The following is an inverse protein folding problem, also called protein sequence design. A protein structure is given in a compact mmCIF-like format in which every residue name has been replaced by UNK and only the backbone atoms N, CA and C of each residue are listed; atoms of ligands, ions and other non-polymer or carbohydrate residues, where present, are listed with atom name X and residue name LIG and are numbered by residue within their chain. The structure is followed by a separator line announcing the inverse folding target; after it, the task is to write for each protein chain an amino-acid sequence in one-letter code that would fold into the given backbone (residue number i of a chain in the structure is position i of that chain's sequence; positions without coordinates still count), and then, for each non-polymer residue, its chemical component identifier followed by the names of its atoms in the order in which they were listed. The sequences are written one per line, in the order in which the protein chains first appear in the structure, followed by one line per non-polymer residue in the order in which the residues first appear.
data_IF_349719340563
#
_entry.id   IF_349719340563
#
_cell.length_a   1.000
_cell.length_b   1.000
_cell.length_c   1.000
_cell.angle_alpha   90.00
_cell.angle_beta   90.00
_cell.angle_gamma   90.00
#
_symmetry.space_group_name_H-M   'P 1'
#
loop_
_entity.id
_entity.type
_entity.pdbx_description
1 polymer ?
#
# COMPACT_ATOMS: atom_id res chain seq x y z
N UNK A 1 -14.00 9.35 -20.90
CA UNK A 1 -12.94 8.59 -20.39
C UNK A 1 -13.43 7.52 -19.39
N UNK A 2 -13.42 8.34 -18.42
CA UNK A 2 -14.41 6.96 -16.82
C UNK A 2 -14.93 6.21 -17.32
N UNK A 3 -15.98 6.63 -18.02
CA UNK A 3 -17.11 5.34 -18.35
C UNK A 3 -16.95 4.05 -18.86
N UNK A 4 -15.61 4.40 -20.18
CA UNK A 4 -15.27 3.10 -21.08
C UNK A 4 -14.15 2.54 -20.47
N UNK A 5 -13.75 3.39 -19.33
CA UNK A 5 -12.77 2.83 -18.06
C UNK A 5 -13.12 1.57 -17.71
N UNK A 6 -14.21 2.34 -17.28
CA UNK A 6 -15.16 1.49 -16.14
C UNK A 6 -15.76 0.13 -16.32
N UNK A 7 -16.11 -0.01 -17.80
CA UNK A 7 -16.93 -0.62 -18.70
C UNK A 7 -15.83 -1.68 -19.84
N UNK A 8 -14.09 -1.55 -19.31
CA UNK A 8 -13.14 -1.38 -19.73
C UNK A 8 -12.97 -1.91 -21.56
N UNK A 9 -13.70 -0.91 -22.07
CA UNK A 9 -13.90 -0.68 -23.36
C UNK A 9 -12.64 0.54 -24.12
N UNK A 10 -11.70 -0.01 -25.10
CA UNK A 10 -11.15 0.94 -26.05
C UNK A 10 -10.57 1.58 -24.56
N UNK A 11 -9.69 1.01 -23.75
CA UNK A 11 -9.34 1.43 -22.20
C UNK A 11 -8.00 2.20 -22.93
N UNK A 12 -6.87 2.01 -24.15
CA UNK A 12 -5.63 2.74 -24.59
C UNK A 12 -5.70 3.89 -24.99
N UNK A 13 -7.36 4.17 -25.39
CA UNK A 13 -8.10 5.74 -25.61
C UNK A 13 -8.16 6.40 -24.47
N UNK A 14 -8.56 5.95 -23.64
CA UNK A 14 -9.00 7.04 -22.16
C UNK A 14 -8.37 6.52 -21.19
N UNK A 15 -7.15 5.75 -21.29
CA UNK A 15 -6.75 5.53 -19.91
C UNK A 15 -5.05 5.57 -20.32
N UNK A 16 -4.27 6.39 -19.92
CA UNK A 16 -2.18 5.96 -20.24
C UNK A 16 -2.23 4.38 -19.56
N UNK A 17 -2.62 3.68 -20.27
CA UNK A 17 -2.03 2.37 -19.57
C UNK A 17 -0.85 1.99 -19.70
N UNK A 18 0.06 2.49 -20.51
CA UNK A 18 1.56 2.21 -19.97
C UNK A 18 2.13 3.07 -18.68
N UNK A 19 1.72 4.48 -18.52
CA UNK A 19 2.32 5.12 -17.17
C UNK A 19 1.27 4.26 -16.08
N UNK A 20 -0.18 3.38 -15.77
CA UNK A 20 -0.47 2.77 -14.99
C UNK A 20 -0.06 1.90 -15.11
N UNK A 21 0.75 1.00 -15.84
CA UNK A 21 1.46 -0.30 -15.41
C UNK A 21 2.49 -0.18 -14.82
N UNK A 22 3.59 0.80 -15.08
CA UNK A 22 4.67 1.80 -14.87
C UNK A 22 5.07 1.84 -12.84
N UNK A 23 3.30 2.78 -13.00
CA UNK A 23 2.95 2.93 -11.55
C UNK A 23 2.14 2.18 -10.57
N UNK A 24 2.24 0.99 -11.13
CA UNK A 24 1.45 -0.57 -10.76
C UNK A 24 3.19 -1.67 -10.28
N UNK A 25 4.23 -0.86 -11.26
CA UNK A 25 5.56 -1.91 -10.76
C UNK A 25 6.23 -0.58 -9.85
N UNK A 26 6.32 0.60 -9.60
CA UNK A 26 6.61 0.90 -8.84
C UNK A 26 5.78 0.80 -7.31
N UNK A 27 4.98 1.07 -7.41
CA UNK A 27 3.84 0.69 -6.58
C UNK A 27 4.36 -0.51 -5.40
N UNK A 28 3.97 -1.70 -6.28
CA UNK A 28 4.33 -2.99 -6.07
C UNK A 28 5.90 -3.12 -5.48
N UNK A 29 6.94 -2.78 -5.92
CA UNK A 29 7.95 -2.83 -5.79
C UNK A 29 8.33 -1.92 -4.45
N UNK A 30 7.37 -1.10 -4.05
CA UNK A 30 7.87 0.05 -2.71
C UNK A 30 6.92 -0.35 -1.48
N UNK A 31 6.33 -1.42 -1.98
CA UNK A 31 5.11 -2.11 -1.00
C UNK A 31 4.42 -0.53 -0.17
N UNK A 32 3.55 -0.13 -0.52
CA UNK A 32 3.38 1.23 -0.07
C UNK A 32 2.00 0.74 0.63
N UNK A 33 1.77 0.47 1.80
CA UNK A 33 0.40 0.00 2.23
C UNK A 33 -0.36 0.95 2.80
N UNK A 34 0.46 2.50 2.44
CA UNK A 34 -0.87 4.00 3.03
C UNK A 34 -1.36 4.21 1.70
N UNK A 35 -1.98 3.49 0.81
CA UNK A 35 -2.06 3.90 -0.44
C UNK A 35 -2.99 2.49 -0.93
N UNK A 36 -3.44 2.30 -2.33
CA UNK A 36 -3.86 1.07 -3.22
C UNK A 36 -3.66 0.02 -2.64
N UNK A 37 -2.17 -0.55 -2.17
CA UNK A 37 -2.48 -1.75 -1.68
C UNK A 37 -2.50 -2.28 0.02
N UNK A 38 -2.95 -1.17 0.32
CA UNK A 38 -3.39 -1.16 2.08
C UNK A 38 -5.17 -0.84 2.08
N UNK A 39 -5.24 -0.26 3.14
CA UNK A 39 -6.87 -0.44 3.36
C UNK A 39 -7.45 1.45 3.30
N UNK A 40 -6.35 2.57 3.17
CA UNK A 40 -6.57 3.62 1.91
C UNK A 40 -6.66 3.74 0.76
N UNK A 41 -7.70 3.85 0.28
CA UNK A 41 -7.55 4.50 -1.07
C UNK A 41 -6.96 6.28 -1.31
N UNK A 42 -5.78 6.05 -0.96
CA UNK A 42 -5.01 7.49 -1.21
C UNK A 42 -3.60 7.61 -1.60
N UNK A 43 -2.96 8.89 -1.74
CA UNK A 43 -1.65 8.85 -1.90
C UNK A 43 -1.42 8.71 -3.16
N UNK A 44 -2.43 8.96 -4.20
CA UNK A 44 -1.82 9.36 -5.72
C UNK A 44 -3.23 10.41 -6.26
N UNK A 45 -2.39 10.85 -7.40
CA UNK A 45 -3.03 12.00 -8.00
C UNK A 45 -3.67 11.42 -9.14
N UNK A 46 -5.39 11.62 -9.77
CA UNK A 46 -5.51 11.49 -11.24
C UNK A 46 -5.58 12.27 -11.87
N UNK A 47 -5.13 12.58 -13.10
CA UNK A 47 -4.62 13.60 -13.74
C UNK A 47 -5.49 12.93 -15.23
N UNK A 48 -6.74 14.12 -15.75
CA UNK A 48 -6.91 13.85 -16.59
C UNK A 48 -6.90 15.03 -17.91
N UNK A 49 -6.23 14.86 -19.31
CA UNK A 49 -6.07 15.80 -19.99
C UNK A 49 -6.30 15.00 -21.53
N UNK A 50 -7.39 16.09 -22.45
CA UNK A 50 -8.04 15.58 -23.54
C UNK A 50 -8.61 14.42 -23.73
N UNK A 51 -9.29 13.83 -22.47
CA UNK A 51 -10.29 12.53 -22.92
C UNK A 51 -9.15 11.21 -22.05
N UNK A 52 -8.13 11.17 -21.74
CA UNK A 52 -7.16 10.73 -21.38
C UNK A 52 -6.75 10.83 -19.93
N UNK A 53 -7.06 9.49 -19.11
CA UNK A 53 -7.16 9.76 -17.66
C UNK A 53 -5.03 9.79 -17.67
N UNK A 54 -5.00 9.64 -16.45
CA UNK A 54 -3.77 9.22 -15.53
C UNK A 54 -3.35 9.48 -14.23
N UNK A 55 -2.49 8.50 -13.71
CA UNK A 55 -2.25 8.43 -12.19
C UNK A 55 -0.63 8.70 -11.46
N UNK A 56 -0.45 9.20 -11.04
CA UNK A 56 0.44 9.84 -10.24
C UNK A 56 1.11 9.55 -8.85
N UNK A 57 2.54 8.66 -8.59
CA UNK A 57 2.08 8.53 -6.78
C UNK A 57 2.10 10.11 -5.87
N UNK A 58 1.75 10.10 -4.83
CA UNK A 58 2.30 10.68 -4.09
C UNK A 58 2.43 10.04 -2.58
N UNK A 59 3.05 10.90 -1.76
CA UNK A 59 3.55 10.55 -0.08
C UNK A 59 3.97 9.22 -0.35
N UNK A 60 5.27 8.57 -0.45
CA UNK A 60 5.41 7.17 -0.15
C UNK A 60 6.53 7.56 0.86
N UNK A 61 6.29 8.06 1.65
CA UNK A 61 7.00 8.19 3.01
C UNK A 61 7.00 6.92 3.92
N UNK A 62 5.94 6.22 3.69
CA UNK A 62 5.51 4.72 4.35
C UNK A 62 5.74 3.56 3.94
N UNK A 63 5.97 3.44 2.71
CA UNK A 63 6.97 2.37 1.86
C UNK A 63 7.34 1.87 2.19
N UNK A 64 7.94 0.61 2.08
CA UNK A 64 9.27 -0.65 2.72
C UNK A 64 8.61 -1.46 4.04
N UNK A 65 7.57 -1.30 4.51
CA UNK A 65 7.48 -1.17 5.85
C UNK A 65 6.78 -0.67 6.52
N UNK A 66 7.24 1.29 6.12
CA UNK A 66 6.66 2.00 7.16
C UNK A 66 5.46 2.39 7.79
N UNK A 67 4.91 1.64 6.79
CA UNK A 67 3.28 1.63 7.52
C UNK A 67 3.01 0.28 8.72
N UNK A 68 3.88 -0.57 9.16
CA UNK A 68 3.98 -1.28 10.02
C UNK A 68 2.96 -2.34 10.02
N UNK A 69 2.18 -2.59 8.34
CA UNK A 69 1.28 -3.79 8.40
C UNK A 69 1.27 -3.86 6.60
N UNK A 70 2.00 -5.01 6.73
CA UNK A 70 2.20 -5.87 5.42
C UNK A 70 0.88 -6.67 5.35
N UNK A 71 0.56 -7.17 4.83
CA UNK A 71 -1.12 -7.88 4.15
C UNK A 71 -1.30 -9.14 4.84
N UNK A 72 -0.06 -9.42 5.85
CA UNK A 72 -0.62 -10.57 6.68
C UNK A 72 -0.93 -10.37 7.97
N UNK A 73 -1.83 -9.29 7.95
CA UNK A 73 -2.68 -9.46 9.58
C UNK A 73 -1.00 -8.91 10.59
N UNK A 74 -2.21 -9.18 11.96
CA UNK A 74 -0.79 -8.86 13.05
C UNK A 74 0.36 -8.84 13.00
N UNK A 75 1.51 -7.89 12.62
CA UNK A 75 2.48 -8.03 12.76
C UNK A 75 3.29 -8.70 11.76
N UNK A 76 3.25 -7.77 10.45
CA UNK A 76 4.11 -8.48 9.37
C UNK A 76 5.68 -8.10 9.46
N UNK A 77 6.17 -8.93 9.46
CA UNK A 77 7.79 -8.95 9.41
C UNK A 77 8.32 -8.16 8.17
N UNK A 78 10.03 -7.86 8.32
CA UNK A 78 11.32 -7.60 6.91
C UNK A 78 10.29 -8.97 5.67
N UNK A 79 10.21 -9.85 6.37
CA UNK A 79 9.80 -11.27 5.42
C UNK A 79 9.06 -11.24 4.80
N UNK A 80 7.43 -10.30 5.00
CA UNK A 80 6.80 -10.03 4.45
C UNK A 80 6.79 -9.10 3.33
N UNK A 81 7.13 -8.20 4.17
CA UNK A 81 7.49 -6.51 3.35
C UNK A 81 7.97 -7.22 1.27
N UNK A 82 9.77 -7.79 2.08
CA UNK A 82 10.25 -8.28 1.09
C UNK A 82 9.98 -9.51 -0.15
N UNK A 83 8.82 -10.04 0.41
CA UNK A 83 8.34 -10.73 -0.78
C UNK A 83 7.26 -10.78 -1.04
N UNK A 84 6.55 -9.07 -0.74
CA UNK A 84 5.07 -8.82 -1.05
C UNK A 84 4.47 -9.61 -2.29
N UNK A 85 3.69 -9.92 -2.37
CA UNK A 85 2.89 -10.34 -3.98
C UNK A 85 3.51 -9.64 -5.55
N UNK A 86 3.65 -10.25 -6.29
CA UNK A 86 3.59 -9.23 -7.26
C UNK A 86 2.50 -8.85 -8.45
N UNK A 87 1.97 -10.30 -8.17
CA UNK A 87 0.72 -10.37 -9.16
C UNK A 87 -0.66 -10.31 -8.71
N UNK A 88 -0.59 -10.05 -7.08
CA UNK A 88 -1.81 -9.75 -6.39
C UNK A 88 -1.60 -8.45 -5.43
N UNK A 89 -0.93 -7.30 -6.60
CA UNK A 89 -0.34 -6.34 -5.51
C UNK A 89 -1.34 -5.18 -4.43
N UNK A 90 -2.97 -4.97 -5.40
CA UNK A 90 -3.62 -4.09 -4.88
C UNK A 90 -5.20 -4.64 -3.65
N UNK A 91 -5.09 -5.03 -2.99
CA UNK A 91 -6.09 -5.44 -2.04
C UNK A 91 -7.27 -4.32 -1.82
N UNK A 92 -6.70 -3.10 -1.72
CA UNK A 92 -7.99 -1.87 -2.24
C UNK A 92 -9.05 -1.85 -3.19
N UNK A 93 -8.40 -2.32 -4.34
CA UNK A 93 -9.77 -2.45 -5.29
C UNK A 93 -9.03 -3.46 -6.57
N UNK A 94 -10.27 -3.53 -7.01
CA UNK A 94 -10.30 -5.03 -8.02
C UNK A 94 -9.92 -4.22 -9.43
N UNK A 95 -9.96 -3.17 -9.95
CA UNK A 95 -9.27 -2.92 -11.00
C UNK A 95 -7.78 -3.05 -11.32
N UNK A 96 -7.22 -3.30 -11.16
CA UNK A 96 -5.95 -3.50 -11.09
C UNK A 96 -5.97 -4.88 -11.42
N UNK A 97 -7.01 -5.56 -11.56
CA UNK A 97 -6.50 -7.09 -11.60
C UNK A 97 -7.43 -7.22 -12.92
N UNK A 98 -8.44 -6.63 -13.50
CA UNK A 98 -8.58 -6.82 -14.70
C UNK A 98 -7.56 -6.25 -15.80
N UNK A 99 -6.36 -5.59 -15.29
CA UNK A 99 -5.50 -4.87 -16.34
C UNK A 99 -4.57 -6.02 -16.44
N UNK A 100 -4.18 -7.00 -15.25
CA UNK A 100 -2.87 -8.28 -14.92
C UNK A 100 -3.84 -9.55 -15.71
N UNK A 101 -5.13 -9.14 -15.95
CA UNK A 101 -5.88 -10.71 -16.71
C UNK A 101 -5.38 -10.63 -18.05
N UNK A 102 -5.09 -9.56 -18.67
CA UNK A 102 -4.56 -9.30 -20.33
C UNK A 102 -2.95 -9.38 -19.98
N UNK A 103 -2.79 -10.81 -20.85
CA UNK A 103 -1.39 -10.82 -20.79
C UNK A 103 -0.01 -9.90 -21.76
N UNK A 104 -0.91 -9.30 -22.60
CA UNK A 104 0.07 -8.32 -23.02
C UNK A 104 0.61 -7.02 -22.12
N UNK A 105 -0.66 -6.91 -21.18
CA UNK A 105 -0.31 -5.69 -19.89
C UNK A 105 0.52 -6.06 -18.72
N UNK A 106 0.23 -7.96 -18.63
CA UNK A 106 1.00 -8.47 -17.44
C UNK A 106 2.22 -8.32 -17.98
N UNK A 107 2.37 -8.93 -19.07
CA UNK A 107 3.90 -9.03 -19.50
C UNK A 107 5.02 -7.61 -19.56
N UNK A 108 4.12 -6.79 -20.16
CA UNK A 108 5.08 -5.02 -19.44
C UNK A 108 5.01 -4.83 -18.27
N UNK A 109 3.77 -5.19 -17.07
CA UNK A 109 3.99 -4.91 -15.78
C UNK A 109 5.09 -5.64 -15.31
N UNK A 110 5.21 -6.91 -15.61
CA UNK A 110 6.46 -7.65 -15.44
C UNK A 110 8.15 -7.51 -15.91
N UNK A 111 7.65 -6.74 -17.02
CA UNK A 111 9.13 -6.12 -17.52
C UNK A 111 9.57 -4.98 -16.68
N UNK A 112 8.78 -4.09 -16.52
CA UNK A 112 8.86 -2.99 -15.39
C UNK A 112 9.75 -3.50 -14.36
N UNK A 113 8.75 -4.66 -13.69
CA UNK A 113 9.18 -4.91 -12.14
C UNK A 113 10.92 -5.28 -12.18
N UNK A 114 11.43 -5.76 -13.34
CA UNK A 114 13.08 -6.67 -14.27
C UNK A 114 13.27 -5.59 -14.01
N UNK A 115 13.32 -4.65 -15.01
CA UNK A 115 13.74 -3.16 -14.93
C UNK A 115 13.95 -2.37 -13.67
N UNK A 116 13.18 -2.14 -12.61
CA UNK A 116 13.27 -2.38 -11.09
C UNK A 116 14.33 -2.79 -10.61
N UNK A 117 14.78 -4.11 -10.65
CA UNK A 117 15.48 -5.38 -10.04
C UNK A 117 17.18 -5.52 -10.61
N UNK A 118 16.98 -5.60 -11.81
CA UNK A 118 17.70 -5.61 -12.67
C UNK A 118 18.55 -4.93 -12.87
N UNK A 119 17.98 -3.49 -13.76
CA UNK A 119 18.82 -2.56 -14.25
C UNK A 119 19.24 -1.55 -12.91
N UNK A 120 18.19 -1.13 -12.30
CA UNK A 120 17.68 0.24 -11.24
C UNK A 120 19.03 -0.67 -10.04
N UNK A 121 18.24 -2.08 -9.42
CA UNK A 121 19.05 -1.94 -7.93
C UNK A 121 20.36 -3.10 -8.36
N UNK A 122 20.12 -4.15 -9.00
CA UNK A 122 21.26 -4.70 -9.01
C UNK A 122 22.49 -4.38 -10.42
N UNK A 123 21.79 -3.17 -11.05
CA UNK A 123 23.00 -2.67 -12.16
C UNK A 123 23.41 -1.51 -11.49
N UNK A 124 23.24 -1.52 -9.54
CA UNK A 124 23.89 -0.06 -9.94
C UNK A 124 23.33 1.28 -9.19
N UNK A 125 22.52 1.55 -10.45
CA UNK A 125 22.09 2.89 -9.93
C UNK A 125 21.37 3.06 -8.35
N UNK A 126 20.52 2.49 -7.86
CA UNK A 126 20.08 2.52 -6.70
C UNK A 126 21.14 2.49 -6.03
N UNK A 127 22.61 2.34 -6.00
CA UNK A 127 23.79 2.81 -5.05
C UNK A 127 24.36 3.70 -5.34
N UNK A 128 24.05 3.61 -6.28
CA UNK A 128 24.80 5.53 -6.96
C UNK A 128 24.11 6.17 -6.32
N UNK A 129 23.00 5.92 -5.96
CA UNK A 129 21.29 7.27 -5.75
C UNK A 129 21.28 7.35 -3.97
N UNK A 130 21.83 6.38 -3.61
CA UNK A 130 22.04 6.02 -1.80
C UNK A 130 23.37 6.60 -1.70
N UNK A 131 24.30 6.36 -1.96
CA UNK A 131 25.34 6.53 -1.61
C UNK A 131 25.65 8.47 -2.06
N UNK A 132 24.61 8.73 -2.92
CA UNK A 132 24.72 10.55 -3.97
C UNK A 132 23.88 11.26 -2.90
N UNK A 133 23.10 10.94 -2.13
CA UNK A 133 22.31 11.20 -0.90
C UNK A 133 22.49 11.33 0.18
N UNK A 134 23.22 9.81 0.94
CA UNK A 134 23.92 10.24 1.89
C UNK A 134 25.21 11.14 2.31
N UNK A 135 26.27 11.33 0.75
CA UNK A 135 27.17 12.30 1.06
C UNK A 135 26.04 13.53 1.01
N UNK A 136 25.21 13.66 0.59
CA UNK A 136 24.93 15.36 0.82
C UNK A 136 23.96 15.83 1.87
N UNK A 137 23.52 14.67 2.70
CA UNK A 137 22.93 14.68 4.03
C UNK A 137 23.42 14.84 5.36
N UNK A 138 24.31 13.35 4.83
CA UNK A 138 24.88 13.12 6.48
C UNK A 138 25.07 13.75 7.54
N UNK A 139 25.75 15.18 7.22
CA UNK A 139 26.20 15.88 7.76
C UNK A 139 25.42 16.86 7.70
N UNK A 140 24.50 17.48 7.34
CA UNK A 140 23.26 18.10 7.68
C UNK A 140 22.54 17.46 8.88
N UNK A 141 22.14 15.81 8.53
CA UNK A 141 21.51 15.62 9.44
C UNK A 141 22.21 15.78 10.81
N UNK A 142 23.45 15.27 10.84
CA UNK A 142 24.09 15.14 12.19
C UNK A 142 24.51 16.42 12.81
N UNK A 143 24.16 17.68 12.19
CA UNK A 143 24.39 19.21 12.46
C UNK A 143 23.15 19.98 12.92
N UNK A 144 21.93 18.90 12.37
CA UNK A 144 20.64 19.93 12.31
C UNK A 144 20.07 19.91 13.77
N UNK A 145 20.11 21.08 14.67
CA UNK A 145 19.71 21.90 15.88
C UNK A 145 17.76 21.18 16.24
N UNK A 146 17.94 20.85 15.04
CA UNK A 146 15.90 21.12 15.11
C UNK A 146 15.52 18.87 14.83
N UNK A 147 16.66 18.47 14.64
CA UNK A 147 16.53 17.27 14.30
C UNK A 147 15.53 16.35 14.94
N UNK A 148 14.82 15.59 14.54
CA UNK A 148 13.49 14.83 15.46
C UNK A 148 14.29 13.02 15.97
N UNK A 149 15.11 12.82 15.07
CA UNK A 149 15.81 11.50 15.56
C UNK A 149 17.53 11.86 15.33
N UNK A 150 18.58 11.09 16.39
CA UNK A 150 19.48 10.88 16.17
C UNK A 150 20.18 10.86 15.05
N UNK A 151 21.22 11.33 14.89
CA UNK A 151 22.34 10.95 13.55
C UNK A 151 22.68 9.09 13.63
N UNK A 152 22.63 8.25 15.42
CA UNK A 152 22.92 7.04 14.71
C UNK A 152 21.35 5.87 14.64
N UNK A 153 19.82 7.14 14.96
CA UNK A 153 18.92 6.52 14.38
C UNK A 153 18.93 6.54 12.74
N UNK A 154 19.04 8.05 12.73
CA UNK A 154 19.16 8.13 11.16
C UNK A 154 20.32 7.11 10.07
N UNK A 155 21.30 6.47 10.50
CA UNK A 155 22.35 5.84 9.86
C UNK A 155 21.69 4.61 10.07
N UNK A 156 21.26 3.83 11.30
CA UNK A 156 20.67 2.62 11.26
C UNK A 156 19.26 2.59 10.27
N UNK A 157 18.50 3.63 10.48
CA UNK A 157 17.13 3.31 9.51
C UNK A 157 17.63 3.25 8.04
N UNK A 158 18.54 4.13 7.40
CA UNK A 158 19.35 4.56 6.54
C UNK A 158 19.67 3.01 5.80
N UNK A 159 20.91 2.10 6.43
CA UNK A 159 21.32 0.93 6.46
C UNK A 159 20.12 -0.17 6.28
N UNK A 160 19.16 -0.15 7.17
CA UNK A 160 17.52 -0.85 7.17
C UNK A 160 17.30 -0.81 5.77
N UNK A 161 16.88 0.13 5.04
CA UNK A 161 15.73 0.49 4.09
C UNK A 161 16.80 0.32 3.15
N UNK A 162 18.29 0.78 2.99
CA UNK A 162 19.28 -0.34 1.65
C UNK A 162 18.79 -1.80 1.86
N UNK A 163 18.96 -2.62 2.97
CA UNK A 163 18.95 -3.94 2.96
C UNK A 163 17.52 -4.53 2.57
N UNK A 164 16.24 -3.79 2.74
CA UNK A 164 15.00 -4.12 2.95
C UNK A 164 14.68 -3.75 1.04
N UNK A 165 15.30 -2.92 0.43
CA UNK A 165 15.13 -2.29 -1.07
C UNK A 165 16.45 -3.45 -2.03
N UNK A 166 17.25 -4.17 -1.43
CA UNK A 166 18.31 -4.95 -2.06
C UNK A 166 17.45 -6.39 -1.95
N UNK A 167 16.69 -6.82 -1.01
CA UNK A 167 16.05 -8.29 -0.60
C UNK A 167 14.51 -7.85 -1.84
N UNK A 168 14.12 -7.23 -1.32
CA UNK A 168 13.23 -7.08 -2.62
C UNK A 168 13.07 -7.11 -3.88
N UNK A 169 13.89 -6.33 -4.64
CA UNK A 169 14.61 -6.83 -5.97
C UNK A 169 14.90 -8.03 -6.42
N UNK A 170 15.80 -8.45 -5.03
CA UNK A 170 15.41 -10.58 -5.08
C UNK A 170 14.84 -10.81 -5.12
N UNK A 171 13.85 -11.21 -4.29
CA UNK A 171 12.25 -11.51 -4.18
C UNK A 171 11.52 -11.11 -5.52
N UNK A 172 11.47 -10.06 -5.97
CA UNK A 172 10.90 -9.85 -7.14
C UNK A 172 11.65 -10.86 -8.32
N UNK A 173 12.72 -10.92 -8.64
CA UNK A 173 13.46 -11.45 -9.16
C UNK A 173 12.85 -12.98 -9.51
N UNK A 174 13.10 -13.56 -7.63
CA UNK A 174 12.36 -14.82 -7.56
C UNK A 174 10.80 -15.08 -8.11
N UNK A 175 10.16 -13.73 -8.11
CA UNK A 175 9.03 -13.91 -8.29
C UNK A 175 8.84 -14.17 -10.02
N UNK A 176 9.21 -12.79 -10.21
CA UNK A 176 8.87 -13.16 -12.28
C UNK A 176 9.69 -14.36 -12.61
N UNK A 177 11.10 -15.69 -12.28
CA UNK A 177 11.23 -16.46 -12.49
C UNK A 177 10.37 -17.24 -12.23
N UNK A 178 9.54 -17.34 -11.21
CA UNK A 178 8.87 -18.91 -11.05
C UNK A 178 9.19 -19.45 -9.77
N UNK A 179 10.12 -18.95 -9.60
CA UNK A 179 10.87 -19.88 -8.07
C UNK A 179 10.36 -19.51 -6.86
N UNK A 180 9.73 -18.10 -6.72
CA UNK A 180 8.75 -17.57 -5.65
C UNK A 180 7.51 -17.63 -6.19
N UNK A 181 6.77 -18.23 -5.32
CA UNK A 181 5.35 -17.63 -5.58
C UNK A 181 5.43 -16.19 -5.25
N UNK A 182 4.22 -15.81 -6.64
CA UNK A 182 3.97 -14.42 -7.03
C UNK A 182 2.86 -13.95 -6.35
N UNK A 183 1.78 -14.69 -5.66
CA UNK A 183 0.53 -14.56 -5.54
C UNK A 183 0.66 -14.48 -3.63
N UNK A 184 -0.31 -13.98 -3.18
CA UNK A 184 -0.80 -13.82 -1.76
C UNK A 184 -0.81 -15.33 -1.40
N UNK A 185 -2.07 -15.64 -2.15
CA UNK A 185 -2.64 -17.44 -1.95
C UNK A 185 -0.99 -18.63 -2.54
N UNK A 186 -0.33 -18.34 -3.88
CA UNK A 186 0.73 -18.79 -3.28
C UNK A 186 1.35 -19.20 -2.42
N UNK A 187 1.99 -18.08 -1.73
CA UNK A 187 2.66 -17.76 -1.00
C UNK A 187 2.86 -18.32 0.53
N UNK A 188 0.85 -18.21 0.51
CA UNK A 188 0.44 -18.85 2.03
C UNK A 188 0.75 -20.70 1.39
N UNK A 189 -0.12 -21.16 0.64
CA UNK A 189 0.20 -22.06 0.11
C UNK A 189 1.74 -22.97 0.39
N UNK A 190 2.75 -22.42 -0.11
CA UNK A 190 4.34 -22.49 -0.43
C UNK A 190 5.01 -21.44 0.26
N UNK A 191 5.28 -21.24 1.02
CA UNK A 191 6.20 -20.02 1.95
C UNK A 191 7.92 -20.64 2.03
N UNK A 192 7.94 -21.60 1.64
CA UNK A 192 9.44 -22.24 1.44
C UNK A 192 10.63 -21.82 0.71
N UNK A 193 10.46 -20.84 -0.52
CA UNK A 193 11.15 -20.06 -1.10
C UNK A 193 11.10 -18.95 -0.91
N UNK A 194 10.60 -18.28 0.22
CA UNK A 194 10.37 -17.02 0.53
C UNK A 194 11.61 -16.83 1.19
N UNK A 195 12.12 -15.50 0.89
CA UNK A 195 13.74 -14.75 1.46
C UNK A 195 13.17 -14.55 2.61
N UNK A 196 14.07 -14.89 3.14
CA UNK A 196 13.97 -14.50 5.13
C UNK A 196 14.74 -13.46 5.40
N UNK A 197 14.11 -12.42 5.61
CA UNK A 197 14.57 -11.35 6.47
C UNK A 197 14.46 -10.93 7.67
N UNK A 198 14.18 -11.70 8.53
CA UNK A 198 14.07 -11.66 9.43
C UNK A 198 14.93 -11.22 10.82
N UNK A 199 15.98 -10.68 10.15
CA UNK A 199 17.34 -10.23 11.22
C UNK A 199 16.87 -8.47 10.62
N UNK A 200 16.00 -8.30 9.63
CA UNK A 200 15.68 -6.74 9.56
C UNK A 200 14.80 -6.41 10.81
N UNK A 201 15.04 -5.14 11.39
CA UNK A 201 14.18 -4.33 12.60
C UNK A 201 13.15 -3.50 11.86
N UNK A 202 12.40 -3.70 10.84
CA UNK A 202 11.35 -2.39 10.34
C UNK A 202 11.11 -1.55 11.25
N UNK A 203 10.86 -1.41 12.75
CA UNK A 203 10.84 -0.60 13.26
C UNK A 203 11.82 0.87 13.12
N UNK A 204 13.47 0.65 12.65
CA UNK A 204 14.03 1.93 12.09
C UNK A 204 13.24 2.61 11.21
N UNK A 205 12.64 2.02 10.33
CA UNK A 205 12.20 3.02 9.00
C UNK A 205 10.74 3.87 9.18
N UNK A 206 11.06 4.25 10.37
CA UNK A 206 9.59 4.65 11.04
C UNK A 206 8.37 4.45 11.14
N UNK A 207 7.43 4.12 11.74
CA UNK A 207 6.10 3.52 12.08
C UNK A 207 4.94 4.65 11.91
N UNK A 208 4.34 4.21 11.25
CA UNK A 208 2.82 5.62 11.28
C UNK A 208 1.97 5.01 13.03
N UNK A 209 2.66 5.67 13.67
CA UNK A 209 1.74 5.87 14.98
C UNK A 209 0.51 6.64 14.97
N UNK A 210 -0.46 5.63 15.06
CA UNK A 210 -1.63 6.43 14.85
C UNK A 210 -2.03 7.07 16.25
N UNK A 211 -1.64 7.99 16.76
CA UNK A 211 -2.15 8.85 18.18
C UNK A 211 -2.23 8.04 19.09
N UNK A 212 -1.52 6.43 19.53
CA UNK A 212 -2.02 5.76 20.15
C UNK A 212 -0.69 5.58 21.26
N UNK A 213 -1.17 6.41 22.87
CA UNK A 213 -0.54 6.25 23.86
C UNK A 213 0.25 4.63 24.15
N UNK A 214 0.74 4.30 23.48
CA UNK A 214 1.41 2.85 23.68
C UNK A 214 3.19 3.17 24.11
N UNK A 215 3.77 4.13 24.84
CA UNK A 215 4.71 3.55 26.42
C UNK A 215 6.02 3.06 25.74
N UNK A 216 6.29 4.02 24.32
CA UNK A 216 7.83 4.03 24.19
C UNK A 216 8.43 5.05 24.36
N UNK A 217 9.09 5.14 25.59
CA UNK A 217 10.19 7.29 26.16
C UNK A 217 10.89 7.52 24.96
N UNK A 218 9.96 8.06 23.70
CA UNK A 218 10.75 8.74 22.97
C UNK A 218 10.80 9.78 23.33
N UNK A 219 12.15 11.22 23.78
CA UNK A 219 11.76 11.83 24.21
C UNK A 219 11.41 13.48 24.32
N UNK A 220 10.63 13.54 24.56
CA UNK A 220 9.40 14.85 24.61
C UNK A 220 10.63 15.66 25.54
N UNK A 221 11.58 16.09 24.88
CA UNK A 221 11.93 17.35 25.74
C UNK A 221 10.98 18.97 25.53
N UNK A 222 10.04 19.35 26.36
CA UNK A 222 9.50 20.45 26.25
C UNK A 222 10.18 21.73 25.70
N UNK A 223 10.13 22.17 24.44
CA UNK A 223 9.99 23.33 23.36
C UNK A 223 9.26 23.97 23.68
N UNK A 224 9.23 24.86 23.78
CA UNK A 224 8.59 26.00 24.05
C UNK A 224 7.06 26.33 23.39
N UNK A 225 5.78 26.67 24.00
CA UNK A 225 4.65 26.90 23.49
C UNK A 225 5.03 28.83 22.67
N UNK A 226 4.21 29.22 21.82
CA UNK A 226 3.90 30.80 21.77
C UNK A 226 2.80 31.25 21.96
N UNK A 227 2.15 31.69 22.63
CA UNK A 227 0.93 32.31 23.23
C UNK A 227 0.41 32.80 22.21
N UNK A 228 -1.48 32.84 22.26
CA UNK A 228 -2.01 33.90 21.60
C UNK A 228 -2.09 34.31 20.37
N UNK A 229 -3.32 33.64 19.74
CA UNK A 229 -4.36 34.20 18.96
C UNK A 229 -5.78 33.71 19.44
N UNK A 230 -6.73 34.22 20.04
CA UNK A 230 -7.92 34.27 20.14
C UNK A 230 -8.42 35.57 19.80
N UNK A 231 -9.69 35.50 18.69
CA UNK A 231 -10.54 36.20 18.73
C UNK A 231 -11.25 35.38 17.45
N UNK A 232 -12.51 35.00 17.36
CA UNK A 232 -13.48 34.81 18.17
C UNK A 232 -14.99 34.40 17.33
N UNK A 233 -15.77 33.47 17.33
CA UNK A 233 -16.86 33.41 16.97
C UNK A 233 -17.52 32.51 18.28
N UNK A 234 -18.47 32.97 18.58
CA UNK A 234 -19.65 32.70 19.66
C UNK A 234 -20.95 31.69 19.08
N UNK A 235 -21.68 30.62 19.46
CA UNK A 235 -22.93 30.10 19.25
C UNK A 235 -23.16 29.08 20.11
N UNK A 236 -23.40 29.30 21.34
CA UNK A 236 -23.87 28.57 22.72
C UNK A 236 -25.30 28.13 22.05
N UNK A 237 -25.64 26.69 22.82
CA UNK A 237 -26.42 26.79 23.26
C UNK A 237 -26.29 25.70 24.10
N UNK A 238 -26.89 25.74 26.29
CA UNK A 238 -26.60 25.11 27.13
C UNK A 238 -28.36 24.28 27.30
N UNK A 239 -27.67 22.71 27.35
CA UNK A 239 -28.69 22.11 28.58
C UNK A 239 -28.35 21.11 28.47
N UNK A 240 -28.46 20.88 30.49
CA UNK A 240 -28.05 19.73 31.43
C UNK A 240 -28.90 18.61 31.42
N UNK A 241 -27.97 17.41 31.42
CA UNK A 241 -28.34 16.70 32.21
C UNK A 241 -29.36 15.01 32.29
N UNK A 242 -28.62 14.00 31.94
CA UNK A 242 -29.21 12.86 33.51
C UNK A 242 -28.64 11.70 32.59
N UNK A 243 -27.84 10.56 33.71
CA UNK A 243 -27.58 9.56 33.84
C UNK A 243 -29.15 8.19 33.91
N UNK A 244 -28.26 6.84 32.88
CA UNK A 244 -29.30 5.62 33.08
C UNK A 244 -29.93 4.74 31.99
N UNK A 245 -29.08 4.12 31.84
CA UNK A 245 -29.46 2.73 31.13
C UNK A 245 -30.02 2.63 29.77
N UNK A 246 -29.50 1.80 29.35
CA UNK A 246 -30.02 0.72 28.30
C UNK A 246 -29.44 -0.02 27.41
N UNK A 247 -29.08 -1.13 28.53
CA UNK A 247 -28.95 -2.42 27.69
C UNK A 247 -29.66 -3.02 27.19
N UNK A 248 -29.80 -3.20 25.76
CA UNK A 248 -30.65 -4.00 24.87
C UNK A 248 -30.49 -3.55 23.11
N UNK A 249 -29.41 -3.78 22.25
CA UNK A 249 -30.11 -4.13 20.75
C UNK A 249 -29.20 -4.82 19.98
N UNK A 250 -27.94 -4.80 20.24
CA UNK A 250 -26.99 -5.73 19.25
C UNK A 250 -27.45 -7.11 18.97
N UNK A 251 -28.62 -7.61 19.26
CA UNK A 251 -28.69 -9.15 18.91
C UNK A 251 -29.83 -8.64 17.57
N UNK A 252 -30.63 -7.94 17.02
CA UNK A 252 -31.72 -7.56 16.17
C UNK A 252 -31.34 -7.07 15.33
N UNK A 253 -29.94 -6.16 14.59
CA UNK A 253 -29.51 -5.48 13.56
C UNK A 253 -29.24 -7.01 12.95
N UNK A 254 -28.01 -7.72 13.54
CA UNK A 254 -27.36 -8.45 13.01
C UNK A 254 -27.94 -9.70 12.31
N UNK A 255 -29.16 -10.09 12.90
CA UNK A 255 -30.41 -11.16 12.31
C UNK A 255 -30.87 -10.65 10.94
N UNK A 256 -30.91 -9.12 10.92
CA UNK A 256 -31.50 -8.55 9.69
C UNK A 256 -30.14 -8.09 8.71
N UNK A 257 -28.95 -7.83 8.91
CA UNK A 257 -28.11 -8.20 7.83
C UNK A 257 -27.71 -9.50 7.53
N UNK A 258 -28.00 -10.46 8.10
CA UNK A 258 -27.67 -11.83 7.46
C UNK A 258 -28.86 -12.41 6.75
N UNK A 259 -29.79 -11.62 6.55
CA UNK A 259 -31.09 -11.99 6.06
C UNK A 259 -31.01 -11.07 5.07
N UNK A 260 -30.19 -9.92 4.44
CA UNK A 260 -29.95 -9.34 3.63
C UNK A 260 -28.77 -9.73 2.86
N UNK A 261 -27.56 -9.92 3.15
CA UNK A 261 -26.52 -10.61 2.48
C UNK A 261 -26.95 -12.19 1.95
N UNK A 262 -27.83 -12.92 3.04
CA UNK A 262 -28.24 -14.16 2.37
C UNK A 262 -29.14 -13.77 1.21
N UNK A 263 -30.15 -13.08 1.05
CA UNK A 263 -30.72 -12.61 -0.41
C UNK A 263 -29.95 -12.01 -1.83
N UNK A 264 -28.86 -11.54 -1.29
CA UNK A 264 -27.98 -10.79 -2.48
C UNK A 264 -26.85 -12.06 -2.74
N UNK A 265 -26.77 -12.94 -2.03
CA UNK A 265 -25.94 -13.82 -2.30
C UNK A 265 -26.58 -15.36 -3.58
N UNK A 266 -27.81 -15.18 -3.04
CA UNK A 266 -28.88 -16.26 -4.22
C UNK A 266 -29.19 -15.68 -5.36
N UNK A 267 -28.88 -13.86 -5.34
CA UNK A 267 -29.39 -13.36 -6.55
C UNK A 267 -28.57 -13.52 -7.46
N UNK A 268 -27.17 -13.74 -6.76
CA UNK A 268 -25.74 -13.40 -8.05
C UNK A 268 -25.86 -14.78 -8.53
N UNK A 269 -26.15 -15.57 -7.38
CA UNK A 269 -26.19 -17.50 -8.20
C UNK A 269 -27.05 -17.62 -9.17
N UNK A 270 -28.41 -17.01 -9.38
CA UNK A 270 -29.00 -17.33 -10.51
C UNK A 270 -28.66 -16.67 -11.46
N UNK A 271 -28.39 -15.66 -11.30
CA UNK A 271 -27.49 -14.76 -12.31
C UNK A 271 -26.57 -15.18 -13.55
N UNK A 272 -25.83 -15.64 -12.39
CA UNK A 272 -24.47 -17.06 -13.02
C UNK A 272 -25.29 -17.95 -13.84
N UNK A 273 -26.01 -18.58 -13.42
CA UNK A 273 -26.51 -19.73 -14.22
C UNK A 273 -27.36 -18.73 -15.10
N UNK A 274 -27.99 -17.85 -15.60
CA UNK A 274 -28.89 -17.40 -16.52
C UNK A 274 -27.55 -17.18 -17.47
N UNK A 275 -26.74 -16.75 -16.97
CA UNK A 275 -25.52 -16.18 -17.83
C UNK A 275 -24.60 -17.52 -18.43
N UNK A 276 -24.56 -17.91 -17.71
CA UNK A 276 -23.95 -19.54 -18.12
C UNK A 276 -24.55 -20.33 -19.18
N UNK A 277 -26.11 -20.44 -19.29
CA UNK A 277 -27.18 -21.01 -19.99
C UNK A 277 -27.71 -20.30 -21.37
N UNK A 278 -27.61 -18.84 -21.18
CA UNK A 278 -27.53 -17.84 -22.45
C UNK A 278 -26.02 -18.51 -23.54
N UNK A 279 -25.21 -18.29 -22.39
CA UNK A 279 -23.71 -18.53 -23.56
C UNK A 279 -23.96 -20.28 -24.07
N UNK A 280 -24.04 -21.46 -23.17
CA UNK A 280 -24.49 -22.31 -24.34
C UNK A 280 -25.31 -22.43 -25.37
N UNK A 281 -25.96 -21.29 -25.41
CA UNK A 281 -27.27 -21.62 -26.77
C UNK A 281 -26.49 -20.90 -28.06
N UNK A 282 -25.06 -20.08 -27.74
CA UNK A 282 -24.79 -19.30 -28.85
C UNK A 282 -23.72 -20.12 -29.33
N UNK A 283 -23.22 -21.68 -29.35
CA UNK A 283 -22.41 -22.38 -30.02
C UNK A 283 -23.39 -23.46 -30.76
#
# INVERSE_FOLDING_TARGET
ALKNISEGTDLEKYLNVDNVLKYMAVHAFSVNMDSLSGNMAHNYYLYEYNGMLDIFPWDYNLSFGGMGSGRGGDSSGATDVVNDAIDTPFDGTDFFDALLENEEYLARYHEYLRILSEEYVDGGRFDELYSGIRSRIDELVKTDPTAFYSYDEYDAAAEALYDVIKLRAQSIEGQLDGTIPSTDEGQKNDGSALIDASEIDLSLLGSFNMGGVTGSKAGMRRGGRPRNFDEGMRGGNEQTGSAGTDQASAGGEVMKNLFIYGACLGGMIIMLFSAMRVRRRRI
#
